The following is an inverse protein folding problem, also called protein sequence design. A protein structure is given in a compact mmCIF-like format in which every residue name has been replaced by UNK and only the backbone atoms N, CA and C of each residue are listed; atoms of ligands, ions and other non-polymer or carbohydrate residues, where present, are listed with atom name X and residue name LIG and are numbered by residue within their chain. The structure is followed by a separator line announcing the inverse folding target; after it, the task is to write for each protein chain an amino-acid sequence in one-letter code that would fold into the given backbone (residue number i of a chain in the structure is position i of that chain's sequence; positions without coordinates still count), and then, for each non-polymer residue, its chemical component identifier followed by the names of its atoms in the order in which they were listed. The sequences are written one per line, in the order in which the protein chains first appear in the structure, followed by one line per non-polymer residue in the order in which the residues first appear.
data_IF_069477911681
#
_entry.id   IF_069477911681
#
_cell.length_a   1.000
_cell.length_b   1.000
_cell.length_c   1.000
_cell.angle_alpha   90.00
_cell.angle_beta   90.00
_cell.angle_gamma   90.00
#
_symmetry.space_group_name_H-M   'P 1'
#
loop_
_entity.id
_entity.type
_entity.pdbx_description
1 polymer ?
#
# COMPACT_ATOMS: atom_id res chain seq x y z
N UNK A 1 0.90 -8.83 1.32
CA UNK A 1 0.33 -7.82 1.95
C UNK A 1 1.08 -6.44 1.97
N UNK A 2 -0.06 -5.44 2.08
CA UNK A 2 0.27 -4.17 1.46
C UNK A 2 0.65 -3.01 2.61
N UNK A 3 1.30 -3.53 3.16
CA UNK A 3 2.06 -2.49 4.73
C UNK A 3 2.76 -0.97 3.98
N UNK A 4 3.47 -1.58 2.99
CA UNK A 4 3.81 0.05 2.20
C UNK A 4 2.25 1.39 2.04
N UNK A 5 1.52 0.41 1.59
CA UNK A 5 -0.17 1.29 1.47
C UNK A 5 -0.53 1.47 2.39
N UNK A 6 -0.40 0.75 3.63
CA UNK A 6 -0.83 0.94 5.05
C UNK A 6 -0.53 2.16 5.63
N UNK A 7 1.24 2.61 5.37
CA UNK A 7 1.71 3.53 5.85
C UNK A 7 1.24 5.23 5.57
N UNK A 8 0.21 5.20 4.61
CA UNK A 8 -0.07 6.35 3.70
C UNK A 8 -1.01 7.15 4.95
N UNK A 9 -1.58 6.32 5.96
CA UNK A 9 -2.00 6.55 7.06
C UNK A 9 -1.14 6.45 8.27
N UNK A 10 -0.79 7.37 9.69
CA UNK A 10 -0.12 7.33 10.35
C UNK A 10 -0.40 5.86 11.12
N UNK A 11 0.65 4.93 11.47
CA UNK A 11 0.37 3.71 12.09
C UNK A 11 1.53 3.48 13.16
N UNK A 12 1.47 2.81 14.29
CA UNK A 12 2.26 2.41 15.12
C UNK A 12 3.77 1.41 15.07
N UNK A 13 4.49 1.25 14.75
CA UNK A 13 5.15 0.32 13.81
C UNK A 13 5.79 -1.32 14.27
N UNK A 14 4.95 -1.38 15.74
CA UNK A 14 5.03 -2.68 16.51
C UNK A 14 3.89 -3.34 16.12
N UNK A 15 2.58 -2.45 15.87
CA UNK A 15 1.21 -2.87 15.63
C UNK A 15 1.12 -3.31 14.26
N UNK A 16 1.39 -2.53 13.51
CA UNK A 16 1.46 -2.44 11.92
C UNK A 16 2.56 -4.25 11.65
N UNK A 17 3.60 -4.46 12.00
CA UNK A 17 4.40 -5.20 11.73
C UNK A 17 3.61 -6.68 12.28
N UNK A 18 2.66 -6.81 13.55
CA UNK A 18 2.06 -7.77 14.15
C UNK A 18 0.80 -7.87 13.09
N UNK A 19 0.31 -6.67 13.05
CA UNK A 19 -1.35 -7.19 11.77
C UNK A 19 -0.40 -7.33 11.09
N UNK A 20 0.26 -7.25 10.00
CA UNK A 20 0.59 -7.85 8.85
C UNK A 20 1.24 -9.05 9.12
N UNK A 21 1.61 -10.01 9.81
CA UNK A 21 1.91 -11.20 10.49
C UNK A 21 0.77 -12.08 10.54
N UNK A 22 -0.18 -11.28 11.10
CA UNK A 22 -1.62 -12.00 11.61
C UNK A 22 -2.58 -12.10 10.63
N UNK A 23 -2.42 -11.38 9.57
CA UNK A 23 -3.32 -10.98 8.43
C UNK A 23 -3.15 -12.62 7.57
N UNK A 24 -1.70 -13.14 7.35
CA UNK A 24 -0.47 -13.78 6.38
C UNK A 24 -1.44 -15.11 7.29
N UNK A 25 -1.56 -15.37 8.92
CA UNK A 25 -1.38 -16.65 9.48
C UNK A 25 -3.01 -16.15 9.11
N UNK A 26 -3.97 -15.54 8.68
CA UNK A 26 -5.53 -15.80 8.84
C UNK A 26 -5.93 -16.00 7.19
N UNK A 27 -5.06 -15.74 6.34
CA UNK A 27 -4.90 -16.37 5.00
C UNK A 27 -4.99 -17.61 4.85
N UNK A 28 -3.75 -18.10 5.85
CA UNK A 28 -3.24 -19.80 5.31
C UNK A 28 -4.39 -20.18 6.07
N UNK A 29 -4.94 -19.75 7.41
CA UNK A 29 -6.12 -20.33 8.12
C UNK A 29 -7.38 -20.17 7.53
N UNK A 30 -7.28 -19.83 6.73
CA UNK A 30 -8.91 -19.82 5.50
C UNK A 30 -8.51 -20.36 4.96
N UNK A 31 -7.43 -21.63 4.07
CA UNK A 31 -7.35 -22.46 3.43
C UNK A 31 -6.16 -21.91 1.85
N UNK A 32 -5.84 -20.81 2.64
CA UNK A 32 -4.74 -20.39 0.93
C UNK A 32 -3.71 -20.78 1.31
N UNK A 33 -3.24 -21.72 0.43
CA UNK A 33 -2.13 -22.96 0.31
C UNK A 33 -0.53 -22.04 -0.28
N UNK A 34 0.51 -21.34 0.78
CA UNK A 34 1.39 -21.15 0.19
C UNK A 34 2.37 -22.22 -1.11
N UNK A 35 2.14 -23.32 -0.82
CA UNK A 35 2.43 -23.98 -1.92
C UNK A 35 1.78 -23.71 -3.38
N UNK A 36 0.86 -23.29 -3.55
CA UNK A 36 0.32 -23.23 -4.75
C UNK A 36 -0.50 -21.87 -5.13
N UNK A 37 0.26 -20.51 -3.99
CA UNK A 37 -0.35 -19.39 -4.06
C UNK A 37 1.40 -18.36 -3.44
N UNK A 38 1.23 -17.35 -4.55
CA UNK A 38 2.27 -16.21 -4.02
C UNK A 38 1.62 -15.59 -2.44
N UNK A 39 2.40 -16.04 -1.73
CA UNK A 39 2.23 -14.50 0.10
C UNK A 39 3.47 -13.92 0.02
N UNK A 40 3.46 -13.11 0.18
CA UNK A 40 4.34 -11.42 0.10
C UNK A 40 4.10 -10.64 1.15
N UNK A 41 5.25 -10.16 1.95
CA UNK A 41 5.04 -8.65 2.26
C UNK A 41 5.62 -7.89 1.02
N UNK A 42 5.22 -6.41 0.91
CA UNK A 42 5.17 -5.76 -0.49
C UNK A 42 6.54 -5.28 0.37
N UNK A 43 6.87 -4.67 1.02
CA UNK A 43 8.05 -4.16 2.00
C UNK A 43 9.56 -4.83 1.80
N UNK A 44 9.27 -6.33 1.50
CA UNK A 44 10.09 -7.11 1.27
C UNK A 44 10.64 -7.52 0.15
N UNK A 45 9.89 -6.89 -0.75
CA UNK A 45 10.08 -6.64 -2.57
C UNK A 45 10.52 -5.17 -3.03
N UNK A 46 11.65 -5.04 -2.80
CA UNK A 46 12.32 -3.94 -3.30
C UNK A 46 12.08 -3.01 -4.26
N UNK A 47 11.69 -3.69 -5.38
CA UNK A 47 11.29 -3.88 -6.66
C UNK A 47 9.94 -2.67 -6.89
N UNK A 48 8.74 -3.42 -6.25
CA UNK A 48 7.59 -2.82 -6.08
C UNK A 48 8.03 -1.19 -5.74
N UNK A 49 8.75 -0.82 -4.95
CA UNK A 49 9.26 0.54 -4.76
C UNK A 49 9.72 1.42 -5.54
N UNK A 50 10.90 0.28 -6.68
CA UNK A 50 11.40 1.19 -7.62
C UNK A 50 10.88 1.27 -8.87
N UNK A 51 10.47 0.29 -9.31
CA UNK A 51 9.01 0.18 -10.25
C UNK A 51 8.01 1.05 -9.95
N UNK A 52 7.52 1.78 -8.63
CA UNK A 52 6.72 2.90 -8.37
C UNK A 52 7.52 4.08 -8.71
N UNK A 53 8.41 4.30 -8.24
CA UNK A 53 9.05 5.55 -8.50
C UNK A 53 8.96 5.63 -10.49
N UNK A 54 9.59 4.78 -11.07
CA UNK A 54 9.49 5.18 -12.55
C UNK A 54 8.15 5.34 -12.82
N UNK A 55 7.13 4.64 -12.28
CA UNK A 55 5.58 4.60 -12.72
C UNK A 55 5.26 6.54 -12.78
N UNK A 56 5.92 6.80 -11.37
CA UNK A 56 5.06 8.10 -10.73
C UNK A 56 5.89 8.93 -11.47
N UNK A 57 7.62 8.86 -12.30
CA UNK A 57 7.85 9.91 -13.41
C UNK A 57 7.08 9.91 -14.62
N UNK A 58 5.94 8.65 -15.33
CA UNK A 58 5.27 8.95 -16.78
C UNK A 58 4.20 9.52 -15.93
N UNK A 59 3.36 9.28 -14.71
CA UNK A 59 1.72 9.33 -13.96
C UNK A 59 1.70 11.08 -14.68
N UNK A 60 0.51 11.64 -14.89
CA UNK A 60 0.26 13.25 -15.19
C UNK A 60 -0.35 13.13 -13.57
N UNK A 61 0.09 14.55 -13.03
CA UNK A 61 -0.43 14.90 -11.85
C UNK A 61 -1.99 15.20 -11.68
N UNK A 62 -2.24 16.12 -13.22
CA UNK A 62 -3.97 15.56 -13.53
C UNK A 62 -4.74 14.74 -13.43
N UNK A 63 -3.97 13.58 -13.65
CA UNK A 63 -4.54 12.20 -13.38
C UNK A 63 -4.94 11.85 -12.36
N UNK A 64 -3.77 11.66 -11.70
CA UNK A 64 -3.30 11.22 -10.04
C UNK A 64 -4.30 12.56 -9.22
N UNK A 65 -4.60 13.63 -9.13
CA UNK A 65 -5.28 14.24 -8.61
C UNK A 65 -7.17 14.24 -8.96
N UNK A 66 -7.46 13.35 -9.70
CA UNK A 66 -8.76 13.38 -10.49
C UNK A 66 -9.52 11.81 -9.36
N UNK A 67 -8.33 10.59 -9.00
CA UNK A 67 -8.85 9.92 -8.29
C UNK A 67 -10.22 10.44 -7.44
N UNK A 68 -10.88 9.12 -7.26
CA UNK A 68 -11.64 9.29 -5.88
C UNK A 68 -11.16 8.81 -4.65
N UNK A 69 -10.09 8.24 -4.41
CA UNK A 69 -9.37 7.20 -3.43
C UNK A 69 -8.77 8.50 -2.96
N UNK A 70 -7.93 9.46 -3.56
CA UNK A 70 -7.49 10.37 -3.34
C UNK A 70 -8.14 11.56 -2.58
N UNK A 71 -9.37 11.90 -3.14
CA UNK A 71 -10.52 12.65 -2.48
C UNK A 71 -10.95 12.64 -1.29
N UNK A 72 -11.63 11.20 -1.20
CA UNK A 72 -12.17 10.30 -0.40
C UNK A 72 -11.17 10.60 1.25
N UNK A 73 -9.81 10.13 0.59
CA UNK A 73 -9.07 10.06 1.91
C UNK A 73 -8.52 11.08 2.78
N UNK A 74 -8.30 12.34 1.13
CA UNK A 74 -7.97 13.49 1.90
C UNK A 74 -9.39 14.20 2.51
N UNK A 75 -10.44 13.67 2.62
CA UNK A 75 -11.15 14.69 3.16
C UNK A 75 -11.58 13.90 4.36
N UNK A 76 -11.41 12.94 4.63
CA UNK A 76 -11.41 11.60 6.43
C UNK A 76 -9.91 12.39 7.06
N UNK A 77 -8.67 12.45 6.30
CA UNK A 77 -7.35 12.93 7.11
C UNK A 77 -7.07 14.01 6.33
N UNK A 78 -8.16 15.08 6.79
CA UNK A 78 -7.27 16.31 6.47
C UNK A 78 -6.21 16.94 7.16
N UNK A 79 -5.75 16.39 8.73
CA UNK A 79 -4.59 16.67 9.13
C UNK A 79 -3.66 16.01 9.11
N UNK A 80 -3.61 15.02 8.19
CA UNK A 80 -2.95 14.45 7.51
C UNK A 80 -2.36 14.03 5.98
N UNK A 81 -2.66 14.83 5.25
CA UNK A 81 -2.69 14.77 3.29
C UNK A 81 -0.88 14.65 3.71
N UNK A 82 -0.48 13.70 3.09
CA UNK A 82 0.78 13.33 2.62
C UNK A 82 0.86 13.16 1.24
N UNK A 83 2.00 13.21 0.83
CA UNK A 83 2.44 12.92 -0.75
C UNK A 83 2.14 11.46 -1.30
N UNK A 84 2.29 10.78 0.17
CA UNK A 84 1.91 9.17 -0.31
C UNK A 84 0.90 8.90 -0.22
N UNK A 85 -0.18 9.69 0.49
CA UNK A 85 -2.23 9.28 -0.09
C UNK A 85 -2.31 9.84 -1.57
N UNK A 86 -1.09 10.21 -2.03
CA UNK A 86 -1.56 10.89 -3.47
C UNK A 86 -1.00 9.82 -4.53
N UNK A 87 0.11 9.02 -3.53
CA UNK A 87 0.76 8.44 -4.95
C UNK A 87 0.57 7.19 -4.61
N UNK A 88 0.02 6.55 -3.40
CA UNK A 88 0.08 5.02 -3.31
C UNK A 88 -0.78 4.38 -4.38
N UNK A 89 -1.94 4.43 -5.36
CA UNK A 89 -2.59 4.18 -6.47
C UNK A 89 -1.33 3.70 -7.63
N UNK A 90 -0.19 4.17 -7.65
CA UNK A 90 1.09 4.31 -8.64
C UNK A 90 1.63 3.07 -8.05
N UNK A 91 2.10 2.85 -6.37
CA UNK A 91 2.53 2.09 -5.71
C UNK A 91 1.46 0.93 -6.00
N UNK A 92 0.63 1.13 -6.19
CA UNK A 92 -0.42 -0.58 -6.29
C UNK A 92 -0.63 -0.67 -7.58
N UNK A 93 -0.08 -0.18 -8.59
CA UNK A 93 -0.11 -0.81 -10.47
C UNK A 93 1.40 -1.33 -9.98
N UNK A 94 2.63 -1.11 -9.39
CA UNK A 94 3.92 -2.01 -9.76
C UNK A 94 3.45 -3.18 -8.97
#
# INVERSE_FOLDING_TARGET
MVDQHAITVRQEPAALRRATLELIAQYIACGLDPEKSILFIQSHVPAHAELAWVLNCFTMFGEASRMTQFKDKSAKHADNINVGLFTYPVLMAA
#
